data_IF_911450190047
#
_entry.id   IF_911450190047
#
_cell.length_a   1.000
_cell.length_b   1.000
_cell.length_c   1.000
_cell.angle_alpha   90.00
_cell.angle_beta   90.00
_cell.angle_gamma   90.00
#
_symmetry.space_group_name_H-M   'P 1'
#
loop_
_entity.id
_entity.type
_entity.pdbx_description
1 polymer ?
#
# COMPACT_ATOMS: atom_id res chain seq x y z
N UNK A 1 3.92 19.64 20.25
CA UNK A 1 3.21 20.73 19.92
C UNK A 1 1.58 20.61 20.78
N UNK A 2 0.83 21.82 21.20
CA UNK A 2 -0.21 21.58 22.14
C UNK A 2 -1.12 22.58 21.23
N UNK A 3 -1.91 22.16 21.06
CA UNK A 3 -2.76 20.95 20.60
C UNK A 3 -2.15 19.84 19.84
N UNK A 4 -2.57 18.49 19.81
CA UNK A 4 -1.53 18.06 18.90
C UNK A 4 -2.27 17.95 17.82
N UNK A 5 -3.21 17.93 17.55
CA UNK A 5 -4.07 18.23 16.30
C UNK A 5 -5.11 19.38 16.21
N UNK A 6 -4.05 21.12 15.83
CA UNK A 6 -5.06 22.13 15.59
C UNK A 6 -5.74 22.02 14.57
N UNK A 7 -6.79 22.71 14.84
CA UNK A 7 -7.68 24.01 13.87
C UNK A 7 -7.34 24.58 12.99
N UNK A 8 -7.91 25.10 12.04
CA UNK A 8 -7.32 26.54 11.12
C UNK A 8 -7.23 27.40 11.67
N UNK A 9 -6.68 28.39 11.86
CA UNK A 9 -6.01 29.17 12.65
C UNK A 9 -6.25 29.79 14.33
N UNK A 10 -6.01 28.31 14.59
CA UNK A 10 -5.78 28.09 16.10
C UNK A 10 -4.49 28.45 16.63
N UNK A 11 -4.79 28.72 17.86
CA UNK A 11 -3.03 29.64 18.47
C UNK A 11 -2.27 28.08 18.76
N UNK A 12 -1.39 27.85 18.75
CA UNK A 12 -0.52 26.44 19.42
C UNK A 12 0.72 26.78 20.20
N UNK A 13 1.24 25.81 21.05
CA UNK A 13 2.14 26.07 21.54
C UNK A 13 3.22 25.26 21.02
N UNK A 14 4.60 25.25 20.45
CA UNK A 14 5.60 24.50 20.32
C UNK A 14 6.60 24.46 21.54
N UNK A 15 6.62 23.00 21.99
CA UNK A 15 7.73 22.50 22.89
C UNK A 15 8.64 22.37 22.03
N UNK A 16 10.12 22.71 22.99
CA UNK A 16 11.48 21.56 22.51
C UNK A 16 11.82 21.30 24.00
N UNK A 17 12.65 20.15 24.05
CA UNK A 17 13.47 19.64 24.99
C UNK A 17 14.84 19.65 24.90
N UNK A 18 15.70 20.27 26.02
CA UNK A 18 17.22 19.71 25.76
C UNK A 18 17.46 19.15 27.35
N UNK A 19 18.37 18.93 27.53
CA UNK A 19 19.45 18.54 28.47
C UNK A 19 19.16 19.47 29.48
N UNK A 20 19.41 19.56 31.03
CA UNK A 20 19.51 20.66 31.87
C UNK A 20 20.74 21.03 31.57
N UNK A 21 20.75 22.57 31.47
CA UNK A 21 21.63 23.44 31.37
C UNK A 21 22.41 23.51 29.95
N UNK A 22 22.26 22.59 29.10
CA UNK A 22 22.77 22.42 27.69
C UNK A 22 22.66 23.27 26.34
N UNK A 23 21.87 24.22 26.87
CA UNK A 23 21.94 25.80 25.73
C UNK A 23 21.72 26.74 26.79
N UNK A 24 22.77 27.44 26.30
CA UNK A 24 23.27 29.12 26.94
C UNK A 24 22.61 29.75 26.10
N UNK A 25 22.27 29.65 25.00
CA UNK A 25 21.96 30.54 24.11
C UNK A 25 20.53 30.47 23.65
N UNK A 26 20.44 31.22 22.33
CA UNK A 26 18.82 31.48 21.81
C UNK A 26 18.44 30.23 20.90
N UNK A 27 17.11 29.54 21.59
CA UNK A 27 16.08 28.47 20.56
C UNK A 27 15.12 29.40 20.26
N UNK A 28 15.58 29.67 18.64
CA UNK A 28 14.18 30.51 17.57
C UNK A 28 13.52 29.28 16.76
N UNK A 29 12.11 29.36 16.76
CA UNK A 29 11.71 28.19 15.96
C UNK A 29 11.23 29.06 14.94
N UNK A 30 11.68 28.79 14.06
CA UNK A 30 12.17 29.22 12.15
C UNK A 30 10.78 29.10 11.83
N UNK A 31 9.77 29.42 10.76
CA UNK A 31 9.08 29.06 9.47
C UNK A 31 9.62 30.19 8.20
N UNK A 32 10.42 28.60 7.52
CA UNK A 32 10.92 29.61 6.48
C UNK A 32 12.45 30.28 6.44
N UNK A 33 12.67 31.14 5.93
CA UNK A 33 13.86 32.25 6.20
C UNK A 33 13.44 33.41 7.14
N UNK A 34 12.56 33.85 7.02
CA UNK A 34 11.98 35.55 7.22
C UNK A 34 11.30 35.39 8.95
N UNK A 35 10.40 34.06 9.34
CA UNK A 35 9.81 34.39 10.89
C UNK A 35 10.53 33.37 11.75
N UNK A 36 11.11 33.88 12.95
CA UNK A 36 11.67 33.43 13.89
C UNK A 36 10.78 34.25 14.80
N UNK A 37 10.13 32.89 16.08
CA UNK A 37 10.12 33.33 16.99
C UNK A 37 11.09 32.62 18.34
N UNK A 38 11.20 32.70 19.06
CA UNK A 38 12.13 33.27 20.29
C UNK A 38 11.31 31.90 21.30
N UNK A 39 11.81 31.00 21.37
CA UNK A 39 11.17 29.69 22.84
C UNK A 39 12.06 30.61 24.12
N UNK A 40 10.81 30.66 25.19
CA UNK A 40 11.13 30.85 26.52
C UNK A 40 11.30 29.71 27.23
N UNK A 41 12.65 29.86 28.08
CA UNK A 41 12.13 28.37 29.25
C UNK A 41 11.05 28.68 29.81
N UNK A 42 10.30 27.05 30.11
CA UNK A 42 8.62 27.35 30.42
C UNK A 42 8.91 26.52 31.77
N UNK A 43 10.22 25.36 31.73
CA UNK A 43 10.18 24.52 32.96
C UNK A 43 11.08 23.66 32.73
N UNK A 44 11.57 23.10 34.15
CA UNK A 44 12.56 22.14 34.53
C UNK A 44 12.25 21.03 35.29
N UNK A 45 12.03 19.64 34.51
CA UNK A 45 12.18 18.26 35.11
C UNK A 45 13.00 17.49 35.01
N UNK A 46 13.53 17.01 36.22
CA UNK A 46 14.77 15.51 36.24
C UNK A 46 15.85 16.42 35.52
N UNK A 47 16.29 15.91 34.36
CA UNK A 47 17.58 16.03 33.63
C UNK A 47 17.32 17.04 32.40
N UNK A 48 16.00 17.49 32.76
CA UNK A 48 15.68 18.23 31.19
C UNK A 48 15.04 19.49 31.69
N UNK A 49 15.49 20.35 30.64
CA UNK A 49 14.76 21.74 30.15
C UNK A 49 13.96 21.81 29.28
N UNK A 50 12.86 22.55 29.61
CA UNK A 50 11.22 22.99 28.40
C UNK A 50 11.41 24.41 27.98
N UNK A 51 11.51 24.51 26.35
CA UNK A 51 11.19 25.50 25.99
C UNK A 51 10.01 25.73 25.26
N UNK A 52 9.26 27.23 25.46
CA UNK A 52 8.28 26.92 24.21
C UNK A 52 8.09 28.24 23.75
N UNK A 53 7.67 28.32 23.01
CA UNK A 53 7.29 29.32 21.98
C UNK A 53 5.23 29.54 21.71
N UNK A 54 4.73 30.30 21.29
CA UNK A 54 3.44 30.69 20.68
C UNK A 54 3.09 31.00 19.47
N UNK A 55 2.34 30.00 18.68
CA UNK A 55 2.51 30.54 16.93
C UNK A 55 0.71 30.58 16.63
N UNK A 56 0.46 31.27 15.73
CA UNK A 56 -0.81 31.83 15.26
C UNK A 56 -0.63 30.93 13.99
N UNK A 57 -1.79 30.15 13.74
CA UNK A 57 -1.88 28.99 12.46
C UNK A 57 -2.38 29.71 11.45
N UNK A 58 -2.43 29.90 9.93
CA UNK A 58 -3.07 30.13 9.19
C UNK A 58 -4.06 29.23 8.39
N UNK A 59 -4.10 28.67 7.37
CA UNK A 59 -5.28 27.69 6.79
C UNK A 59 -4.33 26.92 6.26
N UNK A 60 -3.28 27.08 6.01
CA UNK A 60 -2.24 26.69 4.46
C UNK A 60 -1.24 25.49 5.87
N UNK A 61 -0.46 24.59 5.33
CA UNK A 61 0.43 23.65 5.94
C UNK A 61 1.54 24.68 6.67
N UNK A 62 1.81 24.65 8.06
CA UNK A 62 3.03 25.60 8.52
C UNK A 62 3.82 24.38 8.55
N UNK A 63 5.26 24.66 7.89
CA UNK A 63 6.52 24.66 8.30
C UNK A 63 7.15 25.41 9.36
N UNK A 64 8.26 24.29 10.07
CA UNK A 64 8.82 24.56 11.00
C UNK A 64 10.37 23.98 11.35
N UNK A 65 11.28 24.46 12.22
CA UNK A 65 12.33 23.72 12.31
C UNK A 65 12.53 24.59 13.26
N UNK A 66 13.52 24.08 14.37
CA UNK A 66 14.42 24.49 15.70
C UNK A 66 16.00 25.01 15.28
N UNK A 67 16.36 26.28 15.77
CA UNK A 67 17.93 26.38 15.35
C UNK A 67 18.41 26.40 16.56
N UNK A 68 19.55 25.67 17.22
CA UNK A 68 19.98 25.63 18.50
C UNK A 68 21.34 26.32 18.28
N UNK A 69 21.49 27.53 19.18
CA UNK A 69 22.77 28.06 19.09
C UNK A 69 23.10 28.20 20.39
N UNK A 70 24.30 27.49 20.80
CA UNK A 70 25.10 27.18 22.03
C UNK A 70 26.70 27.47 21.64
N UNK A 71 27.23 28.87 22.58
CA UNK A 71 28.38 29.82 22.21
C UNK A 71 28.39 29.92 20.69
N UNK A 72 29.45 29.56 20.27
CA UNK A 72 29.74 29.88 18.68
C UNK A 72 29.18 28.80 17.83
N UNK A 73 28.84 27.44 18.28
CA UNK A 73 27.90 26.68 17.49
C UNK A 73 26.61 26.81 17.06
N UNK A 74 26.21 26.50 16.17
CA UNK A 74 25.29 26.21 15.11
C UNK A 74 24.58 24.66 15.08
N UNK A 75 23.67 24.58 15.21
CA UNK A 75 22.85 23.23 15.07
C UNK A 75 21.40 23.45 14.42
N UNK A 76 21.17 22.62 13.80
CA UNK A 76 19.25 22.51 13.31
C UNK A 76 18.03 21.03 13.67
N UNK A 77 17.34 21.62 14.08
CA UNK A 77 16.55 20.22 14.53
C UNK A 77 15.61 20.29 13.51
N UNK A 78 15.42 19.01 12.88
CA UNK A 78 14.10 18.78 11.86
C UNK A 78 13.46 17.92 12.29
N UNK A 79 12.77 16.76 11.22
CA UNK A 79 12.63 15.33 11.35
C UNK A 79 13.57 14.51 11.29
N UNK A 80 14.97 14.84 10.96
CA UNK A 80 15.43 13.63 10.31
C UNK A 80 16.78 14.00 11.66
N UNK A 81 16.75 14.58 13.18
CA UNK A 81 17.22 15.29 13.95
C UNK A 81 17.91 16.37 13.89
N UNK A 82 19.08 16.24 14.59
CA UNK A 82 20.07 17.11 14.91
C UNK A 82 21.41 16.83 13.50
N UNK A 83 21.50 18.39 13.37
CA UNK A 83 22.17 18.54 12.12
C UNK A 83 23.21 20.13 12.06
N UNK A 84 24.01 20.20 11.87
CA UNK A 84 25.05 21.19 11.26
C UNK A 84 24.33 22.13 9.96
N UNK A 85 23.94 21.21 9.11
CA UNK A 85 23.41 21.98 7.96
C UNK A 85 21.81 22.03 8.07
N UNK A 86 21.37 23.00 7.61
CA UNK A 86 19.85 22.99 7.67
C UNK A 86 19.04 22.45 5.94
N UNK A 87 18.51 20.94 6.07
CA UNK A 87 18.01 20.55 4.86
C UNK A 87 16.11 20.81 5.13
N UNK A 88 15.99 22.11 4.62
CA UNK A 88 14.55 22.24 4.47
C UNK A 88 13.27 20.95 4.03
N UNK A 89 13.98 20.35 3.31
CA UNK A 89 13.45 18.87 2.64
C UNK A 89 12.67 18.33 4.35
N UNK A 90 13.29 18.29 5.29
CA UNK A 90 13.21 17.22 6.92
C UNK A 90 12.38 18.87 7.67
N UNK A 91 12.15 19.64 7.36
CA UNK A 91 10.86 20.57 8.24
C UNK A 91 9.95 19.66 9.13
N UNK A 92 9.74 20.09 10.00
CA UNK A 92 8.45 19.62 10.72
C UNK A 92 7.41 20.42 9.80
N UNK A 93 6.31 19.79 9.64
CA UNK A 93 5.07 19.87 8.86
C UNK A 93 3.77 20.29 10.00
N UNK A 94 2.46 20.76 10.00
CA UNK A 94 1.73 20.76 10.49
C UNK A 94 0.57 21.58 9.31
N UNK A 95 -0.53 20.40 9.29
CA UNK A 95 -1.49 20.39 8.31
C UNK A 95 -2.83 21.03 9.72
N UNK A 96 -3.26 22.19 9.26
CA UNK A 96 -4.42 22.51 10.71
C UNK A 96 -5.66 21.90 10.09
N UNK A 97 -6.78 21.67 10.65
CA UNK A 97 -7.71 21.12 10.57
C UNK A 97 -7.64 19.89 10.52
N UNK A 98 -6.87 19.22 10.28
CA UNK A 98 -6.01 17.73 9.94
C UNK A 98 -6.35 17.20 11.36
N UNK A 99 -7.16 15.84 11.80
CA UNK A 99 -7.23 15.39 13.20
C UNK A 99 -7.30 13.89 12.19
N UNK A 100 -6.90 13.19 13.20
CA UNK A 100 -6.50 11.62 13.21
C UNK A 100 -8.07 11.12 13.52
N UNK A 101 -8.95 9.71 13.04
CA UNK A 101 -10.16 9.44 13.66
C UNK A 101 -10.09 8.89 15.09
N UNK A 102 -10.80 9.48 15.81
CA UNK A 102 -10.36 8.54 16.90
C UNK A 102 -10.73 7.35 17.26
N UNK A 103 -11.61 6.39 16.38
CA UNK A 103 -11.34 4.96 16.31
C UNK A 103 -9.78 4.72 15.84
N UNK A 104 -8.93 5.02 15.28
CA UNK A 104 -7.42 5.06 15.04
C UNK A 104 -6.93 5.02 16.14
N UNK A 105 -7.12 6.41 17.22
CA UNK A 105 -6.15 6.64 18.22
C UNK A 105 -6.18 5.62 19.22
N UNK A 106 -4.78 5.00 19.43
CA UNK A 106 -4.61 4.19 20.65
C UNK A 106 -4.98 2.33 20.34
N UNK A 107 -5.87 2.51 18.94
CA UNK A 107 -6.24 1.09 18.38
C UNK A 107 -4.91 -0.21 17.78
N UNK A 108 -5.44 -1.17 18.67
CA UNK A 108 -4.85 -2.36 18.56
C UNK A 108 -4.81 -2.71 16.72
N UNK A 109 -3.90 -2.58 16.22
CA UNK A 109 -3.47 -3.04 14.57
C UNK A 109 -2.74 -4.04 14.62
N UNK A 110 -3.25 -5.23 14.18
CA UNK A 110 -2.45 -6.77 13.26
C UNK A 110 -2.65 -6.75 11.82
N UNK A 111 -1.36 -6.43 11.32
CA UNK A 111 -1.52 -6.80 9.63
C UNK A 111 -1.31 -8.72 9.44
N UNK A 112 -2.11 -8.75 8.50
CA UNK A 112 -2.12 -10.23 8.21
C UNK A 112 -1.68 -10.27 6.47
N UNK A 113 -0.34 -10.97 6.56
CA UNK A 113 0.29 -11.69 5.29
C UNK A 113 -0.76 -12.84 4.77
N UNK A 114 -1.79 -13.07 4.37
CA UNK A 114 -2.82 -13.50 3.97
C UNK A 114 -2.24 -15.34 4.09
N UNK A 115 -1.13 -14.98 2.50
CA UNK A 115 -0.42 -16.55 2.39
C UNK A 115 -0.24 -17.58 3.52
N UNK A 116 0.29 -16.49 4.90
CA UNK A 116 1.01 -17.39 5.78
C UNK A 116 0.29 -16.74 6.88
N UNK A 117 -0.83 -16.81 7.41
CA UNK A 117 -2.02 -17.06 7.96
C UNK A 117 -2.52 -18.15 8.90
N UNK A 118 -3.24 -18.40 8.07
CA UNK A 118 -3.43 -20.12 8.08
C UNK A 118 -4.92 -20.15 6.56
N UNK A 119 -4.55 -21.42 6.43
CA UNK A 119 -5.23 -22.29 5.23
C UNK A 119 -6.81 -23.07 5.65
N UNK A 120 -7.89 -22.22 5.70
CA UNK A 120 -9.33 -22.59 5.50
C UNK A 120 -9.65 -23.46 4.87
N UNK A 121 -9.18 -23.47 3.31
CA UNK A 121 -9.97 -23.79 2.61
C UNK A 121 -8.88 -24.68 1.49
N UNK A 122 -8.32 -25.48 1.56
CA UNK A 122 -7.29 -26.37 0.98
C UNK A 122 -7.75 -26.10 -0.92
N UNK A 123 -8.87 -26.26 -1.52
CA UNK A 123 -9.78 -26.01 -3.06
C UNK A 123 -9.25 -24.97 -3.34
N UNK A 124 -9.06 -23.72 -2.91
CA UNK A 124 -8.36 -22.74 -3.42
C UNK A 124 -6.79 -22.16 -3.40
N UNK A 125 -6.27 -23.33 -3.10
CA UNK A 125 -4.65 -23.53 -3.11
C UNK A 125 -4.21 -23.12 -4.36
N UNK A 126 -2.93 -22.59 -4.17
CA UNK A 126 -1.99 -22.25 -5.91
C UNK A 126 -1.34 -23.67 -6.08
N UNK A 127 -1.65 -24.62 -7.44
CA UNK A 127 -1.08 -25.47 -7.53
C UNK A 127 0.74 -25.29 -7.83
N UNK A 128 1.46 -26.37 -7.71
CA UNK A 128 2.60 -26.32 -7.99
C UNK A 128 2.83 -26.38 -10.04
N UNK A 129 3.37 -25.73 -10.33
CA UNK A 129 3.40 -25.10 -12.11
C UNK A 129 2.09 -25.13 -12.38
N UNK A 130 1.04 -24.28 -11.75
CA UNK A 130 0.18 -23.62 -12.53
C UNK A 130 -0.07 -22.28 -13.42
N UNK A 131 1.27 -21.88 -13.20
CA UNK A 131 2.05 -20.55 -14.26
C UNK A 131 3.39 -20.39 -13.35
N UNK A 132 3.85 -19.45 -14.44
CA UNK A 132 5.50 -19.23 -14.13
C UNK A 132 5.25 -17.45 -13.91
N UNK A 133 5.95 -17.53 -12.57
CA UNK A 133 6.39 -15.91 -12.33
C UNK A 133 7.75 -15.84 -11.93
N UNK A 134 8.36 -14.86 -12.69
CA UNK A 134 9.64 -14.04 -12.25
C UNK A 134 10.71 -15.47 -13.12
N UNK A 135 10.26 -15.62 -14.69
CA UNK A 135 11.20 -17.04 -14.48
C UNK A 135 11.20 -18.94 -14.24
N UNK A 136 10.35 -18.47 -13.28
CA UNK A 136 10.06 -20.10 -12.86
C UNK A 136 8.66 -20.92 -12.56
N UNK A 137 8.09 -21.75 -12.61
CA UNK A 137 6.75 -22.21 -12.03
C UNK A 137 6.80 -21.84 -10.26
N UNK A 138 5.61 -21.40 -10.14
CA UNK A 138 4.77 -21.48 -9.03
C UNK A 138 5.18 -22.70 -7.96
N UNK A 139 5.38 -22.46 -7.18
CA UNK A 139 5.27 -24.09 -5.74
C UNK A 139 4.14 -23.97 -5.19
N UNK A 140 3.38 -24.68 -4.50
CA UNK A 140 2.41 -24.85 -3.45
C UNK A 140 3.68 -26.12 -2.53
N UNK A 141 3.60 -24.76 -0.84
CA UNK A 141 4.12 -25.69 0.19
C UNK A 141 3.79 -26.74 0.39
N UNK A 142 3.77 -27.57 0.86
CA UNK A 142 2.95 -28.80 1.42
C UNK A 142 3.45 -28.60 3.54
N UNK A 143 4.25 -28.35 3.20
CA UNK A 143 4.71 -28.49 5.04
C UNK A 143 4.84 -26.92 5.83
N UNK A 144 3.73 -26.14 6.29
CA UNK A 144 3.89 -25.02 6.63
C UNK A 144 4.98 -24.90 7.67
N UNK A 145 5.56 -25.57 8.20
CA UNK A 145 6.79 -25.65 9.26
C UNK A 145 8.11 -25.34 8.68
N UNK A 146 7.70 -25.55 6.97
CA UNK A 146 9.15 -24.55 6.08
C UNK A 146 9.27 -23.62 6.23
N UNK A 147 10.55 -22.98 6.41
CA UNK A 147 10.80 -21.65 6.61
C UNK A 147 10.65 -20.87 5.00
N UNK A 148 9.97 -19.73 5.07
CA UNK A 148 10.36 -18.57 4.43
C UNK A 148 11.90 -18.75 3.84
N UNK A 149 11.94 -18.75 2.58
CA UNK A 149 13.73 -18.37 1.54
C UNK A 149 13.34 -16.85 1.66
N UNK A 150 14.93 -16.78 0.54
CA UNK A 150 14.64 -14.86 0.11
C UNK A 150 14.60 -15.52 -1.34
N UNK A 151 13.96 -14.43 -2.15
CA UNK A 151 12.73 -14.52 -3.28
C UNK A 151 11.75 -15.57 -3.08
N UNK A 152 10.85 -15.74 -1.87
CA UNK A 152 10.11 -16.41 -1.94
C UNK A 152 9.16 -16.10 -2.75
N UNK A 153 8.31 -15.50 -3.61
CA UNK A 153 7.30 -14.32 -3.79
C UNK A 153 6.41 -15.37 -4.89
N UNK A 154 7.09 -16.72 -5.27
CA UNK A 154 6.18 -17.90 -6.31
C UNK A 154 6.10 -18.96 -5.47
N UNK A 155 6.30 -18.87 -4.15
CA UNK A 155 5.94 -20.56 -3.21
C UNK A 155 4.64 -19.96 -2.14
N UNK A 156 3.77 -20.79 -2.14
CA UNK A 156 2.50 -20.70 -1.70
C UNK A 156 2.18 -21.46 -0.31
N UNK A 157 1.83 -21.16 0.47
CA UNK A 157 1.33 -21.97 2.05
C UNK A 157 -0.34 -22.12 1.74
N UNK A 158 -0.91 -21.16 0.99
CA UNK A 158 -2.19 -21.44 1.30
C UNK A 158 -2.90 -20.85 1.81
N UNK A 159 -2.98 -20.10 2.81
CA UNK A 159 -3.46 -19.07 3.57
C UNK A 159 -4.80 -17.92 2.65
N UNK A 160 -5.55 -18.59 3.14
CA UNK A 160 -6.69 -17.37 2.81
C UNK A 160 -8.01 -16.96 3.52
N UNK A 161 -8.91 -16.18 3.17
CA UNK A 161 -9.68 -15.69 3.43
C UNK A 161 -11.12 -16.39 4.53
N UNK A 162 -11.04 -17.58 4.35
CA UNK A 162 -12.25 -18.99 4.69
C UNK A 162 -10.81 -18.82 6.06
N UNK A 163 -9.41 -18.90 6.28
CA UNK A 163 -8.70 -19.20 7.05
C UNK A 163 -9.08 -18.11 7.81
N UNK A 164 -9.02 -16.74 7.13
CA UNK A 164 -9.31 -15.37 8.30
C UNK A 164 -10.02 -15.44 9.22
N UNK A 165 -11.59 -15.99 8.74
CA UNK A 165 -12.31 -16.30 9.47
C UNK A 165 -12.95 -17.19 9.96
N UNK A 166 -11.76 -17.97 10.12
CA UNK A 166 -12.03 -18.80 11.46
C UNK A 166 -11.36 -18.66 12.69
N UNK A 167 -10.63 -17.67 11.98
CA UNK A 167 -9.85 -17.31 13.49
C UNK A 167 -9.94 -15.66 13.77
N UNK A 168 -11.25 -15.33 13.44
CA UNK A 168 -12.01 -13.91 14.26
C UNK A 168 -11.79 -14.19 15.65
N UNK A 169 -12.25 -15.41 16.32
CA UNK A 169 -12.20 -15.34 17.72
C UNK A 169 -11.10 -15.15 18.36
N UNK A 170 -9.68 -15.79 17.84
CA UNK A 170 -8.12 -15.56 18.28
C UNK A 170 -8.18 -14.34 18.13
N UNK A 171 -7.97 -13.41 17.26
CA UNK A 171 -7.79 -12.41 16.86
C UNK A 171 -8.46 -11.15 17.94
N UNK A 172 -10.12 -11.67 18.61
CA UNK A 172 -11.01 -10.96 18.74
C UNK A 172 -10.20 -11.10 20.76
N UNK A 173 -9.90 -12.55 20.91
CA UNK A 173 -9.42 -12.67 22.54
C UNK A 173 -7.67 -12.21 22.53
N UNK A 174 -7.03 -12.01 21.34
CA UNK A 174 -5.75 -10.75 21.53
C UNK A 174 -6.25 -9.45 21.55
N UNK A 175 -7.61 -9.06 21.38
CA UNK A 175 -7.43 -8.28 21.75
C UNK A 175 -7.39 -7.05 20.37
N UNK A 176 -7.68 -7.46 19.06
CA UNK A 176 -7.76 -6.64 18.00
C UNK A 176 -8.62 -5.99 17.51
N UNK A 177 -8.39 -4.30 17.25
CA UNK A 177 -9.69 -3.59 17.31
C UNK A 177 -9.57 -3.28 15.38
N UNK A 178 -7.72 -3.42 14.58
CA UNK A 178 -8.11 -3.23 13.75
C UNK A 178 -7.19 -4.16 12.94
N UNK A 179 -7.60 -4.98 12.02
CA UNK A 179 -6.82 -5.62 10.45
C UNK A 179 -6.92 -4.89 9.56
N UNK A 180 -5.36 -4.85 9.43
CA UNK A 180 -4.73 -4.61 8.21
C UNK A 180 -4.25 -5.83 7.38
N UNK A 181 -5.19 -5.78 5.73
CA UNK A 181 -4.48 -6.63 5.31
C UNK A 181 -3.15 -6.35 4.04
N UNK A 182 -2.33 -6.85 4.02
CA UNK A 182 -1.45 -6.72 2.69
C UNK A 182 -2.13 -7.12 1.58
N UNK A 183 -1.96 -7.07 0.50
CA UNK A 183 -3.05 -6.68 -0.83
C UNK A 183 -4.10 -8.34 -0.94
N UNK A 184 -4.75 -7.89 -0.90
CA UNK A 184 -5.86 -9.10 -1.37
C UNK A 184 -6.47 -9.30 -3.03
N UNK A 185 -5.85 -8.29 -3.96
CA UNK A 185 -6.57 -8.44 -5.17
C UNK A 185 -5.62 -9.23 -5.86
N UNK A 186 -6.66 -10.03 -7.25
CA UNK A 186 -6.16 -10.90 -8.26
C UNK A 186 -4.48 -10.36 -8.46
N UNK A 187 -3.54 -11.32 -7.96
CA UNK A 187 -2.14 -10.75 -8.42
C UNK A 187 -1.43 -12.80 -8.44
N UNK A 188 -0.36 -12.48 -9.15
CA UNK A 188 0.59 -13.86 -9.33
C UNK A 188 1.56 -14.45 -8.31
N UNK A 189 2.09 -13.52 -7.45
CA UNK A 189 2.65 -13.28 -6.49
C UNK A 189 1.90 -13.58 -4.70
N UNK A 190 2.40 -14.26 -4.09
CA UNK A 190 2.54 -14.57 -2.52
C UNK A 190 1.57 -13.43 -1.95
N UNK A 191 2.81 -12.46 -2.33
CA UNK A 191 2.34 -11.24 -1.67
C UNK A 191 1.36 -9.94 -2.02
N UNK A 192 0.82 -10.52 -3.21
CA UNK A 192 -0.02 -9.91 -4.18
C UNK A 192 0.08 -8.14 -4.43
N UNK A 193 1.28 -7.92 -4.10
CA UNK A 193 1.87 -5.93 -4.65
C UNK A 193 2.07 -5.97 -5.87
N UNK A 194 2.09 -6.84 -6.93
CA UNK A 194 1.59 -7.00 -8.63
C UNK A 194 0.43 -7.34 -8.91
N UNK A 195 -0.44 -6.15 -8.79
CA UNK A 195 -1.72 -6.60 -9.10
C UNK A 195 -2.11 -6.60 -10.28
N UNK A 196 -2.65 -7.86 -10.47
CA UNK A 196 -3.33 -8.09 -11.72
C UNK A 196 -4.53 -7.63 -12.46
N UNK A 197 -5.87 -7.64 -11.40
CA UNK A 197 -6.73 -7.03 -11.48
C UNK A 197 -7.82 -6.11 -10.01
N UNK A 198 -7.80 -5.06 -9.82
CA UNK A 198 -8.19 -4.30 -8.74
C UNK A 198 -9.15 -4.27 -8.67
N UNK A 199 -10.24 -5.35 -9.48
CA UNK A 199 -12.23 -5.24 -9.60
C UNK A 199 -12.19 -6.65 -8.35
N UNK A 200 -11.39 -7.23 -8.12
CA UNK A 200 -11.54 -8.72 -7.82
C UNK A 200 -10.51 -9.08 -6.52
N UNK A 201 -10.82 -9.96 -5.35
CA UNK A 201 -10.09 -10.64 -4.61
C UNK A 201 -9.53 -11.63 -5.84
N UNK A 202 -8.68 -12.07 -5.00
CA UNK A 202 -7.90 -12.97 -5.38
C UNK A 202 -8.50 -14.46 -5.23
N UNK A 203 -9.26 -15.27 -6.20
CA UNK A 203 -9.70 -16.50 -6.06
C UNK A 203 -8.95 -17.24 -5.38
N UNK A 204 -7.83 -17.86 -5.41
CA UNK A 204 -6.42 -18.48 -4.64
C UNK A 204 -6.62 -17.63 -2.87
N UNK A 205 -7.19 -16.67 -3.05
CA UNK A 205 -7.87 -16.19 -1.18
C UNK A 205 -9.12 -16.15 -1.08
N UNK A 206 -9.88 -15.96 -2.00
CA UNK A 206 -11.57 -16.33 -1.64
C UNK A 206 -11.94 -17.65 -2.48
N UNK A 207 -12.78 -18.09 -3.05
CA UNK A 207 -13.50 -18.39 -3.34
C UNK A 207 -13.30 -19.47 -4.97
N UNK A 208 -12.73 -20.85 -4.87
CA UNK A 208 -12.63 -21.41 -6.83
C UNK A 208 -14.41 -22.05 -6.89
N UNK A 209 -15.14 -21.60 -7.36
CA UNK A 209 -16.56 -22.33 -7.97
C UNK A 209 -16.17 -23.00 -9.17
N UNK A 210 -15.79 -22.67 -9.84
CA UNK A 210 -15.37 -23.14 -11.56
C UNK A 210 -14.09 -23.42 -11.43
N UNK A 211 -13.25 -24.68 -11.49
CA UNK A 211 -12.56 -25.02 -11.35
C UNK A 211 -12.38 -25.84 -12.76
N UNK A 212 -10.91 -26.01 -13.34
CA UNK A 212 -10.53 -26.87 -14.44
C UNK A 212 -9.48 -26.13 -15.26
N UNK A 213 -8.69 -27.13 -16.44
CA UNK A 213 -7.94 -26.64 -16.89
C UNK A 213 -6.72 -27.40 -16.58
N UNK A 214 -5.12 -27.22 -16.99
CA UNK A 214 -4.11 -27.80 -16.24
C UNK A 214 -3.14 -27.25 -16.19
N UNK A 215 -2.33 -27.76 -15.06
CA UNK A 215 -1.01 -27.23 -14.81
C UNK A 215 -0.31 -27.00 -16.14
N UNK A 216 0.89 -26.45 -16.10
CA UNK A 216 1.61 -25.79 -17.10
C UNK A 216 2.79 -27.53 -17.07
N UNK A 217 3.26 -28.28 -17.81
CA UNK A 217 4.10 -28.66 -18.92
C UNK A 217 5.28 -28.79 -18.18
N UNK A 218 6.05 -29.74 -17.84
CA UNK A 218 7.84 -29.35 -17.07
C UNK A 218 8.26 -28.75 -18.70
N UNK A 219 8.80 -27.94 -18.43
CA UNK A 219 10.29 -27.32 -19.41
C UNK A 219 9.21 -25.71 -20.10
N UNK A 220 7.76 -26.00 -19.57
CA UNK A 220 7.22 -24.47 -20.18
C UNK A 220 7.54 -22.76 -20.05
N UNK A 221 7.32 -22.03 -20.68
CA UNK A 221 8.51 -21.29 -21.06
C UNK A 221 7.78 -20.04 -20.80
N UNK A 222 6.35 -20.35 -20.56
CA UNK A 222 5.16 -18.71 -20.86
C UNK A 222 3.84 -19.13 -20.28
N UNK A 223 3.47 -18.09 -19.85
CA UNK A 223 1.88 -18.50 -19.28
C UNK A 223 1.10 -18.67 -20.53
N UNK A 224 0.94 -18.82 -21.48
CA UNK A 224 -0.19 -19.17 -22.42
C UNK A 224 -1.18 -20.19 -22.57
N UNK A 225 -0.15 -21.42 -22.02
CA UNK A 225 -0.92 -22.70 -21.81
C UNK A 225 -1.65 -22.87 -20.10
N UNK A 226 -1.04 -21.91 -19.37
CA UNK A 226 -1.78 -22.09 -17.92
C UNK A 226 -2.96 -21.71 -17.95
N UNK A 227 -3.35 -22.81 -18.18
CA UNK A 227 -4.90 -22.60 -18.37
C UNK A 227 -5.68 -22.92 -16.87
N UNK A 228 -5.40 -23.61 -16.35
CA UNK A 228 -5.43 -23.56 -14.96
C UNK A 228 -5.63 -22.14 -14.40
N UNK A 229 -4.86 -21.34 -13.90
CA UNK A 229 -4.55 -20.20 -13.76
C UNK A 229 -5.91 -19.31 -14.49
N UNK A 230 -5.99 -19.41 -15.96
CA UNK A 230 -6.88 -18.29 -16.65
C UNK A 230 -7.90 -18.81 -16.00
N UNK A 231 -9.10 -19.76 -15.85
CA UNK A 231 -10.03 -20.36 -15.21
C UNK A 231 -9.74 -19.36 -14.14
N UNK A 232 -9.27 -20.08 -13.29
CA UNK A 232 -9.44 -19.58 -11.61
C UNK A 232 -9.35 -18.30 -11.41
N UNK A 233 -8.67 -17.70 -12.37
CA UNK A 233 -8.21 -15.89 -12.09
C UNK A 233 -9.46 -15.01 -12.69
N UNK A 234 -9.67 -16.02 -13.90
CA UNK A 234 -9.88 -15.17 -15.21
C UNK A 234 -12.07 -15.26 -15.20
N UNK A 235 -11.91 -16.65 -14.56
CA UNK A 235 -13.74 -16.68 -14.80
C UNK A 235 -14.37 -15.83 -13.53
N UNK A 236 -15.59 -15.19 -14.27
CA UNK A 236 -16.42 -14.42 -13.74
C UNK A 236 -16.89 -15.11 -12.15
N UNK A 237 -17.49 -16.04 -12.18
CA UNK A 237 -17.86 -16.71 -11.07
C UNK A 237 -17.17 -17.21 -10.24
N UNK A 238 -15.69 -16.77 -10.41
CA UNK A 238 -14.67 -17.19 -9.08
C UNK A 238 -14.86 -15.60 -8.52
N UNK A 239 -14.14 -15.00 -9.22
CA UNK A 239 -14.00 -13.58 -8.79
C UNK A 239 -15.04 -12.92 -8.15
N UNK A 240 -16.41 -13.21 -8.74
CA UNK A 240 -17.52 -12.17 -7.53
C UNK A 240 -18.08 -13.72 -6.80
N UNK A 241 -17.83 -14.89 -6.33
CA UNK A 241 -17.78 -15.40 -5.22
C UNK A 241 -16.59 -15.17 -3.99
N UNK A 242 -15.68 -14.74 -4.87
CA UNK A 242 -14.44 -14.13 -3.83
C UNK A 242 -14.53 -13.01 -3.40
N UNK A 243 -15.44 -12.38 -3.93
CA UNK A 243 -15.27 -11.09 -3.83
C UNK A 243 -16.98 -10.78 -2.45
N UNK A 244 -17.81 -11.82 -2.71
CA UNK A 244 -18.97 -11.96 -2.12
C UNK A 244 -18.33 -12.73 -0.82
N UNK A 245 -16.96 -13.59 -0.30
CA UNK A 245 -16.43 -14.08 0.57
C UNK A 245 -15.67 -13.15 1.53
N UNK A 246 -15.26 -11.99 0.71
CA UNK A 246 -14.67 -11.29 1.26
C UNK A 246 -15.81 -9.80 2.06
N UNK A 247 -17.17 -9.89 1.76
CA UNK A 247 -17.83 -8.73 1.91
C UNK A 247 -18.25 -9.56 3.29
N UNK A 248 -18.67 -10.90 3.39
CA UNK A 248 -18.78 -11.81 4.58
C UNK A 248 -17.77 -11.68 5.65
N UNK A 249 -16.64 -11.71 4.94
CA UNK A 249 -15.63 -11.26 6.02
C UNK A 249 -15.51 -9.87 6.68
N UNK A 250 -15.83 -9.15 6.33
CA UNK A 250 -15.89 -7.78 6.61
C UNK A 250 -17.03 -7.57 7.56
N UNK A 251 -18.16 -8.15 7.37
CA UNK A 251 -19.28 -7.83 7.88
C UNK A 251 -19.45 -8.43 8.70
N UNK A 252 -18.69 -9.51 9.32
CA UNK A 252 -17.99 -10.93 10.27
C UNK A 252 -17.27 -9.70 11.57
N UNK A 253 -16.44 -9.30 10.94
CA UNK A 253 -15.59 -8.49 11.38
C UNK A 253 -16.00 -7.36 12.18
N UNK A 254 -17.38 -6.53 11.20
CA UNK A 254 -18.00 -5.14 11.66
C UNK A 254 -18.31 -5.23 13.03
N UNK A 255 -19.37 -6.85 12.91
CA UNK A 255 -20.24 -7.43 13.98
C UNK A 255 -19.66 -7.99 15.03
N UNK A 256 -17.91 -8.20 15.52
CA UNK A 256 -17.27 -8.16 16.16
C UNK A 256 -16.34 -6.67 16.91
N UNK A 257 -16.71 -5.76 15.81
CA UNK A 257 -16.24 -4.37 16.38
C UNK A 257 -15.06 -4.12 16.19
N UNK A 258 -14.35 -5.09 15.26
CA UNK A 258 -13.33 -5.09 14.23
C UNK A 258 -13.08 -3.99 13.18
N UNK A 259 -12.43 -3.18 12.78
CA UNK A 259 -12.29 -2.94 11.36
C UNK A 259 -11.22 -3.15 10.40
N UNK A 260 -11.38 -2.99 9.18
CA UNK A 260 -10.73 -3.56 8.36
C UNK A 260 -10.15 -2.13 7.37
N UNK A 261 -8.72 -2.11 7.17
CA UNK A 261 -8.03 -1.59 6.46
C UNK A 261 -7.24 -2.51 5.55
N UNK A 262 -7.61 -1.93 3.93
CA UNK A 262 -7.21 -3.29 2.64
C UNK A 262 -5.74 -2.02 2.45
N UNK A 263 -4.65 -2.78 2.07
CA UNK A 263 -3.99 -2.20 0.96
C UNK A 263 -3.90 -2.17 -0.29
N UNK A 264 -3.71 -0.83 -0.79
CA UNK A 264 -4.35 -0.30 -2.01
C UNK A 264 -2.90 -0.24 -2.93
N UNK A 265 -2.42 -0.59 -3.58
CA UNK A 265 -0.90 -0.99 -4.41
C UNK A 265 -1.15 0.11 -5.94
N UNK A 266 -1.57 1.18 -5.76
CA UNK A 266 -1.86 2.36 -6.84
C UNK A 266 -0.44 3.05 -7.74
N UNK A 267 0.53 2.95 -7.02
CA UNK A 267 1.66 3.18 -7.79
C UNK A 267 2.33 2.84 -9.17
N UNK A 268 1.89 0.89 -8.95
CA UNK A 268 2.16 0.34 -9.71
C UNK A 268 0.70 -0.94 -9.88
N UNK A 269 1.36 -1.84 -11.58
CA UNK A 269 0.19 -3.00 -11.19
C UNK A 269 1.40 -3.98 -11.75
N UNK A 270 0.61 -5.52 -11.66
CA UNK A 270 1.44 -6.43 -11.97
C UNK A 270 2.04 -6.36 -13.81
N UNK A 271 2.84 -7.58 -14.02
CA UNK A 271 2.96 -7.55 -15.29
C UNK A 271 1.70 -8.65 -16.21
N UNK A 272 1.35 -9.15 -14.84
CA UNK A 272 -0.12 -9.88 -15.30
C UNK A 272 -1.03 -9.38 -15.71
N UNK A 273 -1.24 -8.03 -15.46
CA UNK A 273 -2.27 -6.82 -15.02
C UNK A 273 -3.04 -6.97 -16.73
N UNK A 274 -4.21 -6.75 -16.50
CA UNK A 274 -5.00 -6.91 -17.97
C UNK A 274 -4.83 -5.56 -18.47
N UNK A 275 -4.78 -4.69 -18.04
CA UNK A 275 -3.93 -3.28 -19.04
C UNK A 275 -3.11 -3.55 -19.57
N UNK A 276 -1.96 -4.22 -18.61
CA UNK A 276 -0.76 -4.39 -19.47
C UNK A 276 -0.37 -5.61 -20.30
N UNK A 277 -1.26 -6.52 -19.82
CA UNK A 277 -0.94 -8.19 -20.00
C UNK A 277 0.20 -8.84 -20.94
N UNK A 278 1.37 -8.78 -20.19
CA UNK A 278 2.50 -8.83 -21.01
C UNK A 278 3.21 -10.81 -20.74
N UNK A 279 2.14 -10.93 -19.64
CA UNK A 279 2.24 -12.56 -19.46
C UNK A 279 1.17 -12.76 -20.58
N UNK A 280 0.18 -12.42 -21.09
CA UNK A 280 -0.88 -12.99 -22.52
C UNK A 280 -1.52 -13.76 -21.83
N UNK A 281 -2.02 -13.43 -20.80
CA UNK A 281 -3.04 -14.21 -19.92
C UNK A 281 -4.20 -13.47 -20.68
N UNK A 282 -4.52 -13.02 -20.98
CA UNK A 282 -6.03 -12.08 -21.37
C UNK A 282 -6.16 -12.25 -23.10
N UNK A 283 -5.43 -12.39 -23.58
CA UNK A 283 -5.24 -12.25 -24.96
C UNK A 283 -5.65 -13.42 -25.65
N UNK A 284 -6.81 -13.05 -26.64
CA UNK A 284 -7.75 -13.64 -27.34
C UNK A 284 -9.14 -14.48 -26.77
N UNK A 285 -9.22 -13.83 -25.34
CA UNK A 285 -10.29 -13.88 -24.82
C UNK A 285 -11.43 -12.63 -25.33
N UNK A 286 -12.91 -12.64 -25.49
CA UNK A 286 -13.43 -11.69 -26.19
C UNK A 286 -13.77 -10.47 -24.91
N UNK A 287 -14.00 -11.09 -23.93
CA UNK A 287 -14.00 -10.41 -22.38
C UNK A 287 -13.21 -9.13 -22.74
N UNK A 288 -11.88 -8.88 -23.13
CA UNK A 288 -11.02 -8.02 -22.59
C UNK A 288 -10.05 -7.84 -23.65
N UNK A 289 -9.99 -5.88 -23.51
CA UNK A 289 -8.78 -5.84 -24.65
C UNK A 289 -7.67 -6.15 -24.58
N UNK A 290 -7.28 -5.70 -25.95
CA UNK A 290 -5.47 -5.87 -25.93
C UNK A 290 -5.09 -5.12 -25.09
N UNK A 291 -4.00 -6.05 -24.44
CA UNK A 291 -3.15 -5.18 -23.15
C UNK A 291 -2.03 -4.02 -24.19
N UNK A 292 -1.52 -3.20 -23.07
CA UNK A 292 -0.94 -1.97 -23.25
C UNK A 292 0.73 -2.79 -24.00
N UNK A 293 0.89 -3.63 -23.87
CA UNK A 293 2.48 -4.49 -23.99
C UNK A 293 2.38 -4.95 -25.24
N UNK A 294 0.95 -5.57 -25.59
CA UNK A 294 0.99 -6.14 -26.92
C UNK A 294 0.69 -5.69 -28.19
N UNK A 295 0.03 -4.60 -27.41
CA UNK A 295 -0.09 -3.42 -29.18
C UNK A 295 -0.31 -1.99 -28.18
N UNK A 296 0.57 -1.49 -29.45
CA UNK A 296 0.39 -0.17 -29.25
C UNK A 296 -0.61 0.93 -29.70
N UNK A 297 -1.88 0.34 -30.49
CA UNK A 297 -3.11 0.52 -30.40
C UNK A 297 -4.38 0.30 -29.68
N UNK A 298 -3.54 -0.35 -28.20
CA UNK A 298 -4.20 -0.46 -26.63
C UNK A 298 -4.98 0.75 -26.41
N UNK A 299 -6.01 0.45 -25.50
CA UNK A 299 -7.09 1.43 -24.98
C UNK A 299 -6.30 1.76 -23.69
N UNK A 300 -5.37 0.79 -23.61
CA UNK A 300 -4.72 1.12 -22.12
C UNK A 300 -3.57 1.72 -22.39
N UNK A 301 -2.98 1.96 -23.59
CA UNK A 301 -1.26 2.40 -23.86
C UNK A 301 -1.15 3.75 -22.75
N UNK A 302 -1.96 4.51 -22.75
CA UNK A 302 -1.63 5.66 -21.87
C UNK A 302 -1.39 5.53 -20.58
N UNK A 303 -1.79 4.69 -19.62
CA UNK A 303 -1.76 3.95 -18.55
C UNK A 303 -0.51 3.65 -18.14
N UNK A 304 0.38 3.27 -19.29
CA UNK A 304 1.87 3.37 -19.05
C UNK A 304 2.82 4.39 -19.28
N UNK A 305 4.16 5.02 -19.14
CA UNK A 305 5.30 5.11 -20.48
C UNK A 305 5.67 4.09 -20.58
N UNK A 306 5.53 4.58 -21.85
CA UNK A 306 6.73 3.85 -22.63
C UNK A 306 7.80 4.12 -23.35
N UNK A 307 8.66 4.25 -23.81
CA UNK A 307 9.90 4.71 -24.27
C UNK A 307 9.56 4.54 -26.30
N UNK A 308 9.46 3.91 -26.78
CA UNK A 308 8.75 4.05 -28.23
C UNK A 308 7.08 3.12 -28.11
N UNK A 309 6.61 3.55 -29.68
CA UNK A 309 5.50 2.73 -29.98
C UNK A 309 5.15 1.55 -30.89
N UNK A 310 6.62 0.87 -30.44
CA UNK A 310 6.72 -0.32 -31.19
C UNK A 310 5.73 -1.59 -30.55
N UNK A 311 5.07 -2.05 -31.25
CA UNK A 311 4.19 -3.18 -30.67
C UNK A 311 5.88 -3.87 -30.08
N UNK A 312 5.06 -4.70 -28.66
CA UNK A 312 6.08 -5.54 -27.99
C UNK A 312 6.38 -7.02 -28.65
N UNK A 313 7.44 -7.36 -28.93
CA UNK A 313 8.11 -8.50 -28.93
C UNK A 313 8.20 -9.11 -27.45
N UNK A 314 7.68 -9.92 -27.35
CA UNK A 314 8.07 -10.89 -26.23
C UNK A 314 9.52 -11.73 -26.40
N UNK A 315 10.25 -11.70 -25.51
CA UNK A 315 10.35 -11.09 -23.88
C UNK A 315 11.35 -9.95 -23.85
N UNK A 316 11.52 -8.99 -25.00
CA UNK A 316 12.71 -8.01 -24.73
C UNK A 316 12.03 -6.71 -24.85
N UNK A 317 10.61 -6.25 -24.73
CA UNK A 317 9.80 -4.95 -24.58
C UNK A 317 10.52 -4.59 -23.20
N UNK A 318 11.20 -4.16 -22.38
CA UNK A 318 11.64 -3.43 -21.25
C UNK A 318 11.81 -1.98 -21.38
N UNK A 319 10.61 -1.79 -22.42
CA UNK A 319 10.45 -0.17 -22.90
C UNK A 319 9.54 0.46 -22.10
N UNK A 320 9.17 0.15 -21.28
CA UNK A 320 8.31 1.25 -20.04
C UNK A 320 9.12 1.29 -18.92
N UNK A 321 8.42 2.35 -17.94
CA UNK A 321 8.88 2.61 -16.55
C UNK A 321 8.21 1.87 -15.84
N UNK A 322 9.20 0.94 -14.93
CA UNK A 322 8.71 0.11 -13.65
C UNK A 322 9.35 0.68 -12.79
N UNK A 323 8.50 0.22 -11.58
CA UNK A 323 8.59 0.60 -10.41
C UNK A 323 9.64 0.38 -9.56
N UNK A 324 10.69 1.51 -9.25
CA UNK A 324 11.98 1.36 -8.70
C UNK A 324 13.00 0.10 -9.87
N UNK A 325 12.68 0.32 -11.34
CA UNK A 325 13.30 -0.28 -12.45
C UNK A 325 12.70 -1.31 -12.49
N UNK A 326 12.06 -2.21 -12.12
CA UNK A 326 11.43 -3.65 -11.86
C UNK A 326 10.09 -3.47 -12.98
N UNK A 327 10.85 -4.39 -14.38
CA UNK A 327 10.13 -4.55 -15.68
C UNK A 327 8.47 -5.52 -14.70
N UNK A 328 8.66 -6.54 -14.05
CA UNK A 328 7.32 -6.79 -13.36
C UNK A 328 6.40 -6.15 -12.55
N UNK A 329 6.84 -4.77 -12.54
CA UNK A 329 5.97 -3.87 -11.39
C UNK A 329 5.74 -2.42 -12.42
N UNK A 330 4.77 -2.63 -13.60
CA UNK A 330 5.03 -1.32 -14.41
C UNK A 330 4.14 -0.10 -13.55
N UNK A 331 5.07 0.60 -14.12
CA UNK A 331 4.58 2.04 -12.90
C UNK A 331 3.51 2.95 -13.90
N UNK A 332 2.64 3.29 -13.24
CA UNK A 332 1.08 3.56 -13.35
C UNK A 332 0.97 5.19 -13.87
N UNK A 333 1.14 5.46 -14.98
CA UNK A 333 1.09 6.87 -15.28
C UNK A 333 -0.18 7.76 -15.19
N UNK A 334 -0.34 8.44 -13.61
CA UNK A 334 -1.44 9.06 -14.15
C UNK A 334 -0.78 10.81 -14.18
N UNK A 335 -0.24 11.22 -14.73
CA UNK A 335 0.55 12.66 -15.46
C UNK A 335 -0.20 12.92 -16.63
N UNK A 336 -0.20 11.74 -17.11
CA UNK A 336 -0.60 11.83 -18.65
C UNK A 336 -2.30 10.85 -18.90
N UNK A 337 -2.77 10.14 -18.52
CA UNK A 337 -3.58 9.65 -18.00
C UNK A 337 -5.22 10.18 -17.37
N UNK A 338 -6.14 10.85 -17.67
CA UNK A 338 -7.05 11.41 -16.56
C UNK A 338 -8.03 10.39 -16.54
N UNK A 339 -7.81 9.26 -17.55
CA UNK A 339 -8.88 7.89 -17.62
C UNK A 339 -8.09 6.88 -16.57
N UNK A 340 -7.40 6.89 -16.11
CA UNK A 340 -6.84 5.95 -15.35
C UNK A 340 -6.55 6.44 -13.83
N UNK A 341 -6.72 7.96 -13.60
CA UNK A 341 -6.94 8.27 -12.30
C UNK A 341 -8.19 8.22 -12.00
N UNK A 342 -9.17 8.27 -13.03
CA UNK A 342 -10.78 8.21 -12.64
C UNK A 342 -11.06 6.47 -12.61
N UNK A 343 -10.52 6.34 -12.73
CA UNK A 343 -10.50 4.38 -12.73
C UNK A 343 -10.15 3.70 -11.11
N UNK A 344 -9.05 4.66 -10.79
CA UNK A 344 -8.41 4.29 -9.61
C UNK A 344 -9.34 4.97 -8.82
N UNK A 345 -9.78 5.70 -8.51
CA UNK A 345 -10.62 6.45 -7.82
C UNK A 345 -11.97 5.93 -7.52
N UNK A 346 -12.81 5.35 -8.57
CA UNK A 346 -14.13 4.60 -8.46
C UNK A 346 -13.43 3.09 -7.76
N UNK A 347 -12.11 2.62 -8.48
CA UNK A 347 -11.69 1.14 -7.34
C UNK A 347 -11.16 2.14 -5.75
N UNK A 348 -10.89 2.83 -5.44
CA UNK A 348 -11.29 3.26 -4.37
C UNK A 348 -12.38 3.24 -3.58
N UNK A 349 -13.33 4.09 -4.13
CA UNK A 349 -14.64 4.26 -3.82
C UNK A 349 -15.09 2.78 -3.72
N UNK A 350 -15.38 1.85 -4.54
CA UNK A 350 -16.15 0.74 -4.39
C UNK A 350 -15.57 -0.06 -3.30
N UNK A 351 -14.13 -0.35 -3.17
CA UNK A 351 -14.02 -1.38 -1.59
C UNK A 351 -14.08 -0.01 -0.01
N UNK A 352 -14.68 1.26 -0.16
CA UNK A 352 -14.75 1.77 0.85
C UNK A 352 -16.29 2.00 1.05
N UNK A 353 -16.68 1.45 0.28
CA UNK A 353 -18.29 1.30 0.11
C UNK A 353 -19.02 0.20 0.31
N UNK A 354 -20.75 -0.17 0.57
CA UNK A 354 -21.16 -1.30 0.73
C UNK A 354 -21.19 -2.13 -0.61
N UNK A 355 -20.71 -3.49 -0.60
CA UNK A 355 -20.99 -4.16 1.14
C UNK A 355 -19.53 -4.21 1.86
N UNK A 356 -18.55 -3.99 1.14
CA UNK A 356 -17.20 -3.70 1.53
C UNK A 356 -16.94 -2.96 2.92
N UNK A 357 -17.29 -1.73 2.75
CA UNK A 357 -17.07 -0.72 3.76
C UNK A 357 -15.79 -0.97 4.57
N UNK A 358 -14.46 -0.84 3.88
CA UNK A 358 -13.41 -0.93 4.57
C UNK A 358 -13.28 0.69 4.79
N UNK A 359 -12.30 1.09 6.03
CA UNK A 359 -12.77 2.04 6.59
C UNK A 359 -11.19 2.74 6.00
N UNK A 360 -10.00 2.34 5.33
CA UNK A 360 -9.06 2.74 4.64
C UNK A 360 -8.61 1.90 3.55
N UNK A 361 -8.10 2.26 2.56
CA UNK A 361 -7.65 2.00 1.21
C UNK A 361 -6.20 2.64 1.87
N UNK A 362 -5.16 2.12 2.49
CA UNK A 362 -3.71 2.28 2.38
C UNK A 362 -2.96 2.14 1.22
N UNK A 363 -2.22 3.38 0.99
CA UNK A 363 -1.27 2.49 -0.42
C UNK A 363 0.37 2.53 0.73
N UNK A 364 0.57 1.47 0.63
CA UNK A 364 2.27 0.82 1.55
C UNK A 364 3.47 1.31 0.42
N UNK A 365 3.27 2.15 -0.36
CA UNK A 365 4.64 2.82 -0.73
C UNK A 365 4.56 4.41 -0.89
N UNK A 366 5.34 4.99 -1.23
CA UNK A 366 5.06 6.38 -0.29
C UNK A 366 5.28 6.96 -2.56
N UNK A 367 4.29 7.60 -2.50
CA UNK A 367 4.27 8.07 -4.34
C UNK A 367 2.85 8.76 -4.22
N UNK A 368 2.13 8.29 -3.72
CA UNK A 368 -0.10 8.59 -4.57
C UNK A 368 -0.19 9.77 -3.65
N UNK A 369 0.44 10.72 -2.72
CA UNK A 369 -0.74 10.86 -1.53
C UNK A 369 -1.47 11.75 -2.00
N UNK A 370 -1.60 12.48 -3.38
CA UNK A 370 -2.55 12.94 -3.76
C UNK A 370 -3.93 12.24 -4.26
N UNK A 371 -3.96 11.04 -4.93
CA UNK A 371 -5.05 10.40 -5.17
C UNK A 371 -5.73 10.24 -3.78
N UNK A 372 -5.49 9.95 -2.59
CA UNK A 372 -5.98 9.71 -1.66
C UNK A 372 -6.97 10.69 -0.43
N UNK A 373 -6.39 12.24 -1.29
CA UNK A 373 -6.75 13.28 -1.06
C UNK A 373 -8.21 13.38 -1.48
N UNK A 374 -8.41 12.95 -2.27
CA UNK A 374 -9.75 12.65 -3.78
C UNK A 374 -10.52 11.58 -3.31
N UNK A 375 -10.35 10.60 -2.53
CA UNK A 375 -10.98 9.46 -2.10
C UNK A 375 -11.30 9.21 -0.83
#
# INVERSE_FOLDING_TARGET
MIPAEPEKNQKIVLRFRTAKGDVSGRLPCCRGNEKKSKLEKASSHGIFDYYETTWQLGEETFCYYFKIVSGDEICYFTRYGVSDNLNTFYQFRIAPGFSTPDWAKGAVMYQIFVDRFYNGDPTNDVESREYIYIGAPCEKVTNWEEPPTAMDVRRFYGGDLQGVLEKLDYLQELGIEVIYFNPLFVSPSNHKYDIQDYDYIDPHYGRIVKDGGTILPEGAQGNREATMYQIRTGAKENLEASNALFAELVEEMHRRGMRVILDGVFNHCGSFNKWMDREQIYEGQEAYEKGAYVSAGSPYREFFRFEDDRDSSWPYNGSYDGWWGHDTLPKLNYEDSRRLEDYIIEIGKKWVSPPYKCRRLASGCGGGSWIFQRV
#
